data_IF_703545381647
#
_entry.id   IF_703545381647
#
_cell.length_a   1.000
_cell.length_b   1.000
_cell.length_c   1.000
_cell.angle_alpha   90.00
_cell.angle_beta   90.00
_cell.angle_gamma   90.00
#
_symmetry.space_group_name_H-M   'P 1'
#
loop_
_entity.id
_entity.type
_entity.pdbx_description
1 polymer ?
#
# COMPACT_ATOMS: atom_id res chain seq x y z
N UNK A 1 17.06 3.93 1.66
CA UNK A 1 16.54 3.61 2.40
C UNK A 1 15.07 2.99 1.40
N UNK A 2 14.33 2.09 1.95
CA UNK A 2 13.57 0.95 1.43
C UNK A 2 12.62 2.10 0.91
N UNK A 3 11.83 1.61 -0.51
CA UNK A 3 10.29 2.77 -0.83
C UNK A 3 9.72 2.92 0.02
N UNK A 4 9.09 2.31 1.52
CA UNK A 4 8.26 2.04 2.46
C UNK A 4 8.24 3.30 3.39
N UNK A 5 9.96 3.89 3.43
CA UNK A 5 10.45 4.74 4.46
C UNK A 5 10.56 5.90 3.24
N UNK A 6 10.25 6.06 2.26
CA UNK A 6 10.34 7.31 1.48
C UNK A 6 8.99 7.67 1.56
N UNK A 7 7.74 6.41 1.82
CA UNK A 7 6.53 6.96 1.86
C UNK A 7 6.55 7.43 2.89
N UNK A 8 6.86 7.14 4.11
CA UNK A 8 6.88 7.72 5.55
C UNK A 8 7.27 9.20 5.59
N UNK A 9 8.48 9.26 5.15
CA UNK A 9 9.26 10.42 4.95
C UNK A 9 8.63 11.75 4.47
N UNK A 10 8.11 11.16 2.93
CA UNK A 10 6.87 12.33 2.41
C UNK A 10 5.90 12.30 2.85
N UNK A 11 5.26 11.69 3.68
CA UNK A 11 3.33 11.22 4.48
C UNK A 11 4.08 12.65 5.78
N UNK A 12 5.44 12.35 6.38
CA UNK A 12 5.72 12.86 7.34
C UNK A 12 5.84 14.29 6.81
N UNK A 13 6.55 14.77 6.06
CA UNK A 13 6.75 16.03 5.40
C UNK A 13 5.09 16.59 4.83
N UNK A 14 4.64 15.98 4.61
CA UNK A 14 3.24 16.78 4.35
C UNK A 14 2.68 17.21 5.50
N UNK A 15 2.73 16.35 6.43
CA UNK A 15 1.72 16.58 7.80
C UNK A 15 2.60 17.18 8.86
N UNK A 16 4.12 17.76 8.65
CA UNK A 16 4.58 18.58 9.15
C UNK A 16 4.05 20.12 8.70
N UNK A 17 3.84 20.19 7.39
CA UNK A 17 3.30 21.34 6.77
C UNK A 17 1.84 21.59 6.88
N UNK A 18 1.41 20.77 7.67
CA UNK A 18 -0.39 20.54 8.66
C UNK A 18 -1.11 20.72 7.30
N UNK A 19 -0.72 19.51 6.49
CA UNK A 19 -1.57 18.93 5.77
C UNK A 19 -2.14 17.48 5.98
N UNK A 20 -3.32 17.19 6.05
CA UNK A 20 -3.30 15.99 5.91
C UNK A 20 -2.98 14.97 4.74
N UNK A 21 -2.11 13.76 5.44
CA UNK A 21 -1.18 12.70 4.03
C UNK A 21 -2.55 12.24 3.43
N UNK A 22 -2.29 12.52 2.44
CA UNK A 22 -3.38 11.64 1.12
C UNK A 22 -2.56 11.09 -0.27
N UNK A 23 -2.80 9.70 -0.80
CA UNK A 23 -2.40 8.92 -1.93
C UNK A 23 -1.77 10.12 -2.79
N UNK A 24 -2.94 11.22 -3.14
CA UNK A 24 -2.62 12.03 -4.48
C UNK A 24 -1.70 13.10 -3.88
N UNK A 25 -1.40 13.35 -2.70
CA UNK A 25 -0.43 14.49 -1.69
C UNK A 25 1.12 13.74 -2.06
N UNK A 26 1.22 12.69 -1.30
CA UNK A 26 2.04 11.29 -1.26
C UNK A 26 2.84 11.14 -2.70
N UNK A 27 1.89 10.90 -3.85
CA UNK A 27 1.75 10.64 -5.14
C UNK A 27 2.64 11.79 -5.56
N UNK A 28 2.02 12.72 -5.95
CA UNK A 28 2.79 14.35 -6.37
C UNK A 28 4.32 14.27 -5.52
N UNK A 29 4.24 14.24 -4.22
CA UNK A 29 5.85 14.46 -3.84
C UNK A 29 6.79 13.11 -4.42
N UNK A 30 6.38 12.11 -4.33
CA UNK A 30 7.19 11.16 -4.73
C UNK A 30 7.30 10.62 -6.27
N UNK A 31 6.91 11.44 -7.21
CA UNK A 31 6.35 11.24 -8.25
C UNK A 31 6.12 9.45 -8.62
N UNK A 32 6.07 9.12 -10.00
CA UNK A 32 5.32 7.91 -10.93
C UNK A 32 5.95 6.62 -10.00
N UNK A 33 7.43 6.98 -9.37
CA UNK A 33 8.22 6.09 -9.12
C UNK A 33 8.60 5.03 -8.26
N UNK A 34 7.25 5.04 -7.44
CA UNK A 34 6.91 4.14 -6.03
C UNK A 34 5.49 3.29 -6.82
N UNK A 35 5.52 2.50 -6.79
CA UNK A 35 4.29 1.54 -7.01
C UNK A 35 3.02 1.86 -5.72
N UNK A 36 1.59 1.59 -6.52
CA UNK A 36 0.55 2.10 -5.68
C UNK A 36 0.69 1.33 -4.73
N UNK A 37 0.81 -0.14 -4.74
CA UNK A 37 0.66 -1.09 -3.17
C UNK A 37 1.52 -0.28 -2.08
N UNK A 38 3.10 -0.20 -2.13
CA UNK A 38 3.67 0.23 -1.84
C UNK A 38 3.26 1.89 -1.22
N UNK A 39 2.80 2.98 -2.18
CA UNK A 39 2.02 3.99 -1.35
C UNK A 39 0.77 3.81 -0.42
N UNK A 40 -0.28 2.73 -0.55
CA UNK A 40 -0.77 2.19 0.37
C UNK A 40 -0.45 2.00 1.50
N UNK A 41 0.71 0.81 1.31
CA UNK A 41 1.42 0.27 2.61
C UNK A 41 1.60 1.33 3.72
N UNK A 42 2.33 2.02 2.83
CA UNK A 42 3.26 3.45 3.64
C UNK A 42 2.33 4.53 4.46
N UNK A 43 1.24 5.05 3.63
CA UNK A 43 0.43 5.32 4.40
C UNK A 43 -0.62 4.79 4.87
N UNK A 44 -0.86 3.83 5.14
CA UNK A 44 -1.71 2.93 6.13
C UNK A 44 -0.43 2.56 7.56
N UNK A 45 0.31 2.62 7.64
CA UNK A 45 1.78 2.56 8.23
C UNK A 45 1.53 4.44 8.80
N UNK A 46 1.93 5.21 8.18
CA UNK A 46 1.63 6.80 8.53
C UNK A 46 0.56 6.51 9.68
N UNK A 47 -0.56 6.49 9.01
CA UNK A 47 -1.55 6.55 9.63
C UNK A 47 -1.69 5.97 11.34
N UNK A 48 -1.23 5.02 11.15
CA UNK A 48 -0.62 3.93 12.40
C UNK A 48 -0.38 4.29 13.63
N UNK A 49 0.71 5.32 13.11
CA UNK A 49 1.78 6.49 14.11
C UNK A 49 0.91 7.41 14.90
N UNK A 50 0.96 7.30 15.97
CA UNK A 50 0.98 8.39 16.92
C UNK A 50 1.07 9.81 16.55
N UNK A 51 0.41 10.49 16.74
CA UNK A 51 1.07 12.08 15.96
C UNK A 51 2.25 12.10 16.70
N UNK A 52 2.33 11.98 18.07
CA UNK A 52 3.64 11.97 19.09
C UNK A 52 4.51 11.47 18.84
N UNK A 53 4.78 10.42 17.70
CA UNK A 53 5.62 10.03 16.97
C UNK A 53 6.36 9.95 15.89
N UNK A 54 5.43 11.07 15.30
CA UNK A 54 5.93 11.57 14.19
C UNK A 54 7.26 12.08 14.17
N UNK A 55 7.83 12.74 15.03
CA UNK A 55 9.00 13.53 14.92
C UNK A 55 9.93 12.54 14.93
N UNK A 56 10.17 11.85 15.02
CA UNK A 56 11.33 10.37 15.28
C UNK A 56 11.19 9.80 13.83
N UNK A 57 10.15 10.02 13.11
CA UNK A 57 10.46 9.43 11.19
C UNK A 57 11.34 9.99 10.69
N UNK A 58 11.71 9.46 9.78
CA UNK A 58 13.13 9.89 8.54
C UNK A 58 12.79 10.92 7.92
N UNK A 59 13.65 12.08 7.84
CA UNK A 59 13.75 13.27 6.80
C UNK A 59 13.69 12.98 5.51
N UNK A 60 12.68 13.44 4.62
CA UNK A 60 12.66 13.41 3.23
C UNK A 60 14.00 14.15 2.64
N UNK A 61 15.06 14.97 3.01
CA UNK A 61 15.89 15.64 2.70
C UNK A 61 16.74 14.51 2.31
N UNK A 62 16.95 13.66 2.82
CA UNK A 62 18.12 12.35 2.54
C UNK A 62 17.52 11.01 1.61
N UNK A 63 15.84 11.16 1.25
CA UNK A 63 15.54 9.88 0.24
C UNK A 63 15.26 10.59 -1.11
N UNK A 64 16.41 11.57 -1.57
CA UNK A 64 16.05 12.11 -2.93
C UNK A 64 17.03 11.93 -3.44
N UNK A 65 18.18 11.44 -2.75
CA UNK A 65 19.68 11.48 -2.85
C UNK A 65 20.04 10.21 -3.86
N UNK A 66 19.45 8.99 -3.08
CA UNK A 66 19.76 7.80 -3.14
C UNK A 66 18.97 6.77 -4.39
N UNK A 67 18.34 7.37 -4.89
CA UNK A 67 17.76 6.43 -6.04
C UNK A 67 17.85 7.07 -7.66
N UNK A 68 19.22 7.75 -7.91
CA UNK A 68 19.31 7.65 -9.33
C UNK A 68 19.55 6.34 -9.90
N UNK A 69 19.70 4.94 -9.35
CA UNK A 69 20.26 4.07 -10.07
C UNK A 69 19.04 2.90 -9.27
N UNK A 70 17.65 2.84 -9.70
CA UNK A 70 16.90 1.30 -9.80
C UNK A 70 16.21 0.94 -10.62
N UNK A 71 16.59 1.75 -12.11
CA UNK A 71 15.55 0.50 -13.25
C UNK A 71 16.36 -0.21 -12.94
N UNK A 72 15.27 -1.19 -13.35
CA UNK A 72 15.72 -3.18 -13.20
C UNK A 72 15.29 -4.05 -12.50
N UNK A 73 14.66 -5.04 -12.58
CA UNK A 73 14.59 -6.23 -12.65
C UNK A 73 15.05 -6.95 -11.09
N UNK A 74 13.85 -6.76 -10.21
CA UNK A 74 13.26 -8.33 -9.73
C UNK A 74 12.24 -8.40 -8.81
N UNK A 75 10.85 -8.68 -9.16
CA UNK A 75 10.10 -8.67 -8.14
C UNK A 75 10.62 -9.47 -6.53
N UNK A 76 10.49 -8.63 -5.85
CA UNK A 76 11.04 -8.57 -4.47
C UNK A 76 10.13 -9.93 -3.50
N UNK A 77 10.92 -10.63 -3.09
CA UNK A 77 9.88 -11.94 -2.43
C UNK A 77 8.89 -11.39 -1.65
N UNK A 78 9.20 -10.31 -0.79
CA UNK A 78 7.90 -9.80 -0.33
C UNK A 78 6.75 -9.36 -1.34
N UNK A 79 6.77 -9.08 -2.48
CA UNK A 79 6.23 -8.80 -3.94
C UNK A 79 5.29 -10.28 -4.03
N UNK A 80 5.85 -11.35 -4.40
CA UNK A 80 5.69 -12.43 -4.49
C UNK A 80 4.52 -12.98 -4.04
N UNK A 81 5.40 -13.03 -2.34
CA UNK A 81 4.47 -13.47 -1.38
C UNK A 81 3.34 -12.93 -1.42
N UNK A 82 2.71 -11.55 -1.24
CA UNK A 82 1.81 -10.45 -1.25
C UNK A 82 0.73 -10.88 -2.74
N UNK A 83 1.38 -11.08 -3.70
CA UNK A 83 1.03 -11.43 -5.12
C UNK A 83 -0.13 -12.75 -5.21
N UNK A 84 0.81 -13.96 -4.36
CA UNK A 84 0.09 -15.26 -3.50
C UNK A 84 -1.06 -15.31 -2.89
N UNK A 85 -0.83 -14.50 -1.49
CA UNK A 85 -1.96 -13.91 -0.59
C UNK A 85 -3.30 -13.41 -1.53
N UNK A 86 -3.22 -12.61 -2.31
CA UNK A 86 -3.90 -11.79 -3.08
C UNK A 86 -4.69 -13.06 -3.91
N UNK A 87 -3.86 -13.67 -4.44
CA UNK A 87 -4.94 -15.11 -5.68
C UNK A 87 -5.45 -15.71 -4.28
N UNK A 88 -4.74 -16.18 -3.56
CA UNK A 88 -5.35 -16.75 -2.70
C UNK A 88 -6.36 -16.95 -1.88
N UNK A 89 -6.48 -15.15 -1.65
CA UNK A 89 -7.90 -14.34 -1.09
C UNK A 89 -9.24 -14.59 -2.36
N UNK A 90 -8.46 -14.41 -3.31
CA UNK A 90 -9.02 -14.49 -4.69
C UNK A 90 -10.25 -15.47 -4.94
N UNK A 91 -9.91 -16.68 -5.06
CA UNK A 91 -9.71 -18.19 -5.17
C UNK A 91 -10.74 -18.62 -3.84
N UNK A 92 -10.88 -17.97 -2.56
CA UNK A 92 -11.47 -18.42 -1.18
C UNK A 92 -13.01 -17.43 -1.27
N UNK A 93 -12.62 -16.14 -2.25
CA UNK A 93 -13.58 -15.09 -2.30
C UNK A 93 -15.13 -15.68 -3.62
N UNK A 94 -14.33 -16.22 -4.84
CA UNK A 94 -14.37 -16.52 -5.72
C UNK A 94 -15.31 -18.29 -5.25
N UNK A 95 -14.78 -19.40 -4.55
CA UNK A 95 -15.52 -19.97 -3.93
C UNK A 95 -16.65 -20.22 -3.26
N UNK A 96 -16.44 -18.73 -2.53
CA UNK A 96 -17.74 -18.56 -1.71
C UNK A 96 -19.17 -17.99 -2.51
N UNK A 97 -18.84 -17.35 -3.48
CA UNK A 97 -19.65 -16.36 -4.03
C UNK A 97 -20.14 -17.62 -4.48
N UNK A 98 -19.15 -18.91 -5.53
CA UNK A 98 -20.14 -20.34 -5.77
C UNK A 98 -21.07 -20.68 -5.24
N UNK A 99 -20.89 -20.88 -3.94
CA UNK A 99 -21.84 -21.76 -3.21
C UNK A 99 -22.96 -20.59 -2.56
N UNK A 100 -22.75 -19.36 -2.33
CA UNK A 100 -23.82 -18.66 -2.58
C UNK A 100 -25.18 -18.66 -3.57
N UNK A 101 -24.43 -18.98 -4.59
CA UNK A 101 -25.20 -18.65 -6.17
C UNK A 101 -25.92 -20.15 -6.20
N UNK A 102 -25.42 -21.32 -5.62
CA UNK A 102 -25.82 -22.55 -5.21
C UNK A 102 -27.03 -22.72 -4.50
N UNK A 103 -26.38 -22.21 -3.16
CA UNK A 103 -27.88 -21.92 -2.05
C UNK A 103 -28.45 -21.00 -2.80
N UNK A 104 -28.56 -20.14 -3.90
CA UNK A 104 -29.59 -19.41 -3.90
C UNK A 104 -30.91 -20.33 -5.23
N UNK A 105 -30.18 -21.01 -5.73
CA UNK A 105 -30.76 -21.83 -6.54
C UNK A 105 -31.60 -22.82 -6.53
N UNK A 106 -30.58 -23.54 -5.50
CA UNK A 106 -31.68 -24.51 -4.37
C UNK A 106 -32.92 -24.21 -3.76
N UNK A 107 -32.61 -22.46 -3.06
CA UNK A 107 -34.09 -21.87 -2.77
C UNK A 107 -35.16 -21.52 -3.77
N UNK A 108 -34.54 -20.99 -4.67
CA UNK A 108 -35.61 -20.95 -5.96
C UNK A 108 -36.17 -21.74 -6.26
N UNK A 109 -35.26 -22.89 -6.25
CA UNK A 109 -36.29 -24.50 -7.08
C UNK A 109 -37.42 -25.26 -5.74
N UNK A 110 -37.12 -24.61 -4.36
CA UNK A 110 -38.18 -25.19 -3.49
C UNK A 110 -39.14 -24.03 -3.19
N UNK A 111 -39.28 -23.12 -3.97
CA UNK A 111 -40.86 -21.94 -4.13
C UNK A 111 -41.50 -22.33 -5.04
#
# INVERSE_FOLDING_TARGET
MSPIEQVLAAAKTIAMNGHTPTMALIKGKLGGRVPMPILIQGLQQFKAIPKEQWQTLPDLGDALETTKQATNDAPSMIEQQLMAQMQQMKIEFEAKIESLEKRVLQLENKQ
#
